data_IF_764131928895
#
_entry.id   IF_764131928895
#
_cell.length_a   1.000
_cell.length_b   1.000
_cell.length_c   1.000
_cell.angle_alpha   90.00
_cell.angle_beta   90.00
_cell.angle_gamma   90.00
#
_symmetry.space_group_name_H-M   'P 1'
#
loop_
_entity.id
_entity.type
_entity.pdbx_description
1 polymer ?
#
# COMPACT_ATOMS: atom_id res chain seq x y z
N UNK A 1 33.55 -13.96 -11.26
CA UNK A 1 32.94 -14.34 -10.08
C UNK A 1 32.86 -13.34 -8.53
N UNK A 2 33.15 -12.04 -8.63
CA UNK A 2 32.84 -10.85 -7.39
C UNK A 2 32.05 -10.01 -8.04
N UNK A 3 31.47 -10.09 -9.30
CA UNK A 3 29.84 -8.84 -10.01
C UNK A 3 28.66 -9.49 -9.02
N UNK A 4 28.12 -10.72 -8.75
CA UNK A 4 27.69 -11.25 -8.45
C UNK A 4 26.64 -11.18 -6.94
N UNK A 5 28.08 -11.19 -6.01
CA UNK A 5 27.42 -11.11 -4.61
C UNK A 5 26.88 -9.89 -4.31
N UNK A 6 27.15 -8.47 -4.80
CA UNK A 6 27.08 -7.42 -4.97
C UNK A 6 25.45 -6.99 -5.41
N UNK A 7 24.91 -7.28 -6.82
CA UNK A 7 24.11 -7.22 -7.36
C UNK A 7 22.85 -7.83 -6.01
N UNK A 8 22.96 -8.69 -5.19
CA UNK A 8 22.46 -9.40 -4.41
C UNK A 8 21.94 -8.28 -3.05
N UNK A 9 23.29 -7.66 -2.95
CA UNK A 9 23.05 -7.08 -1.51
C UNK A 9 22.37 -5.89 -1.99
N UNK A 10 22.66 -5.40 -2.84
CA UNK A 10 22.04 -4.00 -3.46
C UNK A 10 20.80 -4.16 -3.31
N UNK A 11 20.01 -5.22 -3.91
CA UNK A 11 18.84 -6.05 -4.14
C UNK A 11 18.20 -5.81 -2.64
N UNK A 12 18.77 -6.85 -1.52
CA UNK A 12 18.39 -7.18 -0.50
C UNK A 12 18.52 -5.47 0.34
N UNK A 13 19.10 -4.76 0.04
CA UNK A 13 19.39 -3.64 1.01
C UNK A 13 17.81 -2.64 0.72
N UNK A 14 17.97 -2.56 -0.79
CA UNK A 14 16.68 -2.16 -1.58
C UNK A 14 15.23 -2.20 -1.05
N UNK A 15 14.88 -3.67 -0.79
CA UNK A 15 13.69 -4.06 -0.60
C UNK A 15 13.66 -4.01 1.20
N UNK A 16 14.50 -3.95 1.75
CA UNK A 16 14.54 -3.71 3.30
C UNK A 16 13.92 -2.12 3.42
N UNK A 17 14.43 -1.53 2.70
CA UNK A 17 13.84 0.17 2.67
C UNK A 17 12.78 0.13 2.30
N UNK A 18 12.22 -0.91 1.29
CA UNK A 18 10.67 -0.60 0.96
C UNK A 18 9.60 -1.17 1.94
N UNK A 19 10.55 -2.47 2.55
CA UNK A 19 9.78 -3.52 3.54
C UNK A 19 9.62 -1.96 4.73
N UNK A 20 10.37 -1.12 5.27
CA UNK A 20 10.25 -0.42 6.38
C UNK A 20 9.63 1.16 6.00
N UNK A 21 9.26 1.42 4.48
CA UNK A 21 8.64 2.24 4.27
C UNK A 21 7.33 1.90 4.42
N UNK A 22 7.16 1.02 4.11
CA UNK A 22 5.45 -0.03 4.10
C UNK A 22 4.88 -0.33 5.71
N UNK A 23 5.57 -0.73 6.37
CA UNK A 23 5.34 -1.24 7.62
C UNK A 23 4.28 0.29 8.59
N UNK A 24 4.75 1.41 8.13
CA UNK A 24 3.98 1.96 9.12
C UNK A 24 2.55 1.87 8.36
N UNK A 25 2.08 2.34 6.84
CA UNK A 25 1.31 1.80 5.95
C UNK A 25 0.26 0.97 6.51
N UNK A 26 1.16 -0.50 6.69
CA UNK A 26 0.05 -1.58 7.23
C UNK A 26 -0.09 -1.46 8.43
N UNK A 27 0.84 -1.15 9.18
CA UNK A 27 -0.33 -1.08 10.97
C UNK A 27 -1.39 0.02 10.80
N UNK A 28 -1.21 1.46 10.26
CA UNK A 28 -2.32 2.24 9.68
C UNK A 28 -3.34 1.39 9.48
N UNK A 29 -3.48 0.65 8.06
CA UNK A 29 -4.46 0.19 7.55
C UNK A 29 -4.95 -1.03 8.06
N UNK A 30 -4.39 -1.75 8.99
CA UNK A 30 -5.36 -2.56 9.85
C UNK A 30 -5.91 -2.33 10.99
N UNK A 31 -5.18 -1.26 11.70
CA UNK A 31 -5.84 -0.57 12.41
C UNK A 31 -7.44 0.33 11.45
N UNK A 32 -7.54 0.83 10.58
CA UNK A 32 -8.75 1.29 9.91
C UNK A 32 -9.52 0.20 9.62
N UNK A 33 -9.03 -0.72 8.88
CA UNK A 33 -10.05 -2.24 9.00
C UNK A 33 -10.45 -2.71 10.06
N UNK A 34 -9.76 -2.61 11.34
CA UNK A 34 -10.40 -2.97 12.40
C UNK A 34 -11.23 -2.06 12.95
N UNK A 35 -11.45 -0.77 12.86
CA UNK A 35 -12.07 0.13 13.75
C UNK A 35 -13.12 -0.03 12.22
N UNK A 36 -12.92 -0.31 11.03
CA UNK A 36 -13.95 -0.16 10.18
C UNK A 36 -15.25 -1.54 10.62
N UNK A 37 -15.18 -2.47 10.79
CA UNK A 37 -15.69 -3.60 11.51
C UNK A 37 -16.09 -3.55 12.90
N UNK A 38 -15.83 -2.91 13.30
CA UNK A 38 -16.63 -2.25 14.92
C UNK A 38 -17.77 -1.39 14.36
N UNK A 39 -18.02 -0.77 13.11
CA UNK A 39 -19.02 0.30 12.92
C UNK A 39 -20.40 -0.32 12.77
N UNK A 40 -21.89 -0.05 13.25
CA UNK A 40 -23.18 -0.76 12.81
C UNK A 40 -23.69 0.04 11.80
N UNK A 41 -22.62 -0.38 10.83
CA UNK A 41 -23.25 0.34 9.36
C UNK A 41 -24.13 -0.96 8.44
N UNK A 42 -23.85 -2.21 8.83
CA UNK A 42 -24.33 -3.52 8.15
C UNK A 42 -23.05 -3.71 7.50
N UNK A 43 -21.60 -2.90 7.63
CA UNK A 43 -20.99 -3.53 7.00
C UNK A 43 -20.35 -2.79 5.67
N UNK A 44 -20.85 -1.54 5.62
CA UNK A 44 -20.82 -1.19 4.12
C UNK A 44 -19.55 -0.43 3.97
N UNK A 45 -18.98 0.15 5.00
CA UNK A 45 -17.93 1.48 5.14
C UNK A 45 -16.49 -0.11 5.61
N UNK A 46 -17.01 -0.95 6.50
CA UNK A 46 -16.11 -2.24 6.56
C UNK A 46 -16.03 -2.90 5.00
N UNK A 47 -16.66 -3.01 4.56
CA UNK A 47 -16.61 -3.74 3.14
C UNK A 47 -15.22 -2.26 2.10
N UNK A 48 -16.01 -0.77 1.98
CA UNK A 48 -15.46 -0.14 1.38
C UNK A 48 -13.91 0.09 1.70
N UNK A 49 -13.74 -0.03 3.11
CA UNK A 49 -12.55 0.38 3.62
C UNK A 49 -11.53 -0.89 2.92
N UNK A 50 -12.26 -2.23 3.05
CA UNK A 50 -11.14 -3.74 2.51
C UNK A 50 -11.37 -3.82 1.16
N UNK A 51 -12.06 -3.22 0.37
CA UNK A 51 -12.17 -2.93 -1.06
C UNK A 51 -10.93 -1.49 -1.20
N UNK A 52 -10.37 -0.95 -0.71
CA UNK A 52 -9.85 0.11 -0.74
C UNK A 52 -8.39 -0.62 -0.50
N UNK A 53 -8.06 -1.50 1.18
CA UNK A 53 -6.76 -1.65 1.77
C UNK A 53 -6.47 -3.07 0.02
N UNK A 54 -7.20 -3.62 -0.35
CA UNK A 54 -6.96 -4.99 -1.17
C UNK A 54 -6.67 -3.92 -2.54
N UNK A 55 -7.04 -3.27 -3.05
CA UNK A 55 -6.92 -2.53 -4.31
C UNK A 55 -5.61 -1.52 -4.30
N UNK A 56 -5.18 -1.32 -3.20
CA UNK A 56 -3.91 -0.10 -2.93
C UNK A 56 -3.20 -1.37 -3.01
N UNK A 57 -2.68 -2.07 -2.09
CA UNK A 57 -2.32 -3.53 -2.55
C UNK A 57 -1.58 -4.08 -3.57
N UNK A 58 -2.73 -4.29 -4.19
CA UNK A 58 -2.85 -4.54 -6.13
C UNK A 58 -2.09 -3.55 -6.53
N UNK A 59 -2.03 -2.53 -6.32
CA UNK A 59 -1.57 -1.64 -7.40
C UNK A 59 0.04 -1.10 -6.87
N UNK A 60 -0.03 -1.11 -5.42
CA UNK A 60 1.37 -1.19 -5.21
C UNK A 60 2.34 -2.73 -5.42
N UNK A 61 1.65 -3.45 -5.30
CA UNK A 61 2.52 -4.76 -5.74
C UNK A 61 3.05 -4.86 -7.45
N UNK A 62 2.00 -4.13 -8.20
CA UNK A 62 1.87 -3.87 -9.73
C UNK A 62 3.08 -3.00 -9.62
N UNK A 63 2.76 -1.98 -9.44
CA UNK A 63 3.88 -1.10 -9.04
C UNK A 63 5.63 -1.23 -9.13
N UNK A 64 5.69 -2.08 -7.94
CA UNK A 64 6.94 -2.97 -7.06
C UNK A 64 7.48 -3.93 -8.75
N UNK A 65 6.97 -4.57 -9.13
CA UNK A 65 7.02 -5.19 -10.16
C UNK A 65 7.46 -4.57 -11.33
N UNK A 66 7.46 -3.63 -11.42
CA UNK A 66 6.98 -2.62 -12.71
C UNK A 66 8.44 -1.77 -12.66
N UNK A 67 8.75 -1.34 -11.45
CA UNK A 67 9.71 0.09 -11.45
C UNK A 67 10.75 -0.74 -10.89
N UNK A 68 11.55 -1.96 -11.09
CA UNK A 68 13.10 -2.60 -10.39
C UNK A 68 13.93 -1.44 -10.20
N UNK A 69 14.71 -1.29 -9.53
CA UNK A 69 15.17 -0.76 -7.91
C UNK A 69 15.11 0.27 -7.95
N UNK A 70 15.05 1.46 -8.86
CA UNK A 70 15.37 2.51 -8.55
C UNK A 70 13.63 3.19 -8.08
N UNK A 71 13.92 2.99 -6.44
CA UNK A 71 12.33 3.87 -5.73
C UNK A 71 12.86 5.36 -5.81
N UNK A 72 12.35 6.22 -6.95
CA UNK A 72 12.60 7.64 -6.22
C UNK A 72 11.57 7.74 -5.34
N UNK A 73 12.27 9.52 -4.88
CA UNK A 73 11.52 10.05 -3.81
C UNK A 73 9.86 10.10 -3.52
N UNK A 74 9.15 10.23 -4.74
CA UNK A 74 7.78 10.12 -4.82
C UNK A 74 7.53 8.91 -4.53
N UNK A 75 7.96 7.83 -5.01
CA UNK A 75 7.13 6.53 -4.54
C UNK A 75 7.20 6.11 -2.83
N UNK A 76 8.54 6.87 -2.30
CA UNK A 76 8.11 6.31 -1.24
C UNK A 76 7.15 7.36 -0.32
N UNK A 77 7.06 8.62 -0.48
CA UNK A 77 5.84 9.71 -0.20
C UNK A 77 4.60 8.55 -0.50
N UNK A 78 4.14 8.40 -1.68
CA UNK A 78 3.36 7.38 -2.38
C UNK A 78 2.98 6.02 -1.61
N UNK A 79 4.02 5.50 -0.89
CA UNK A 79 3.63 3.88 -0.02
C UNK A 79 3.84 4.66 1.27
N UNK A 80 3.81 5.14 1.57
CA UNK A 80 3.41 6.54 3.11
C UNK A 80 1.75 6.65 3.35
N UNK A 81 1.34 7.63 2.18
CA UNK A 81 0.48 8.65 2.33
C UNK A 81 -0.62 8.04 1.22
N UNK A 82 -0.51 7.34 -0.04
CA UNK A 82 -1.00 7.02 -0.67
C UNK A 82 -2.28 6.34 -0.58
N UNK A 83 -2.30 5.53 0.55
CA UNK A 83 -3.35 5.01 1.07
C UNK A 83 -4.70 5.35 1.10
N UNK A 84 -4.45 7.15 2.26
CA UNK A 84 -5.72 7.86 2.57
C UNK A 84 -5.92 8.40 1.32
N UNK A 85 -5.31 8.77 0.06
CA UNK A 85 -5.59 9.17 -1.06
C UNK A 85 -6.63 8.02 -1.97
N UNK A 86 -6.14 6.81 -1.97
CA UNK A 86 -6.65 6.08 -2.74
C UNK A 86 -7.96 5.57 -1.75
N UNK A 87 -8.02 5.53 -0.56
CA UNK A 87 -9.68 5.51 0.13
C UNK A 87 -10.85 6.44 0.07
N UNK A 88 -10.18 7.34 0.07
CA UNK A 88 -10.76 8.78 -0.58
C UNK A 88 -11.41 8.66 -1.77
N UNK A 89 -10.44 8.21 -2.77
CA UNK A 89 -10.59 8.11 -4.02
C UNK A 89 -12.29 7.03 -4.15
N UNK A 90 -11.98 5.31 -3.54
CA UNK A 90 -12.70 4.32 -3.43
C UNK A 90 -13.75 4.82 -2.73
N UNK A 91 -14.11 5.43 -1.72
CA UNK A 91 -15.01 6.17 -1.28
C UNK A 91 -15.83 7.29 -2.08
N UNK A 92 -15.49 8.02 -3.05
CA UNK A 92 -16.21 9.08 -4.34
C UNK A 92 -16.59 8.07 -5.24
N UNK A 93 -15.67 7.24 -5.78
CA UNK A 93 -16.15 5.96 -7.31
C UNK A 93 -17.53 5.26 -6.24
N UNK A 94 -17.76 4.94 -5.22
CA UNK A 94 -18.63 4.23 -4.73
C UNK A 94 -19.51 5.10 -4.13
N UNK A 95 -19.78 6.24 -4.33
CA UNK A 95 -21.00 7.23 -3.76
C UNK A 95 -21.95 7.30 -4.76
N UNK A 96 -20.70 7.22 -6.43
CA UNK A 96 -21.71 8.04 -7.15
C UNK A 96 -22.09 6.19 -7.81
N UNK A 97 -22.30 5.37 -7.71
CA UNK A 97 -22.56 3.96 -8.24
C UNK A 97 -23.57 3.53 -7.41
N UNK A 98 -23.79 4.45 -6.18
CA UNK A 98 -24.86 3.60 -4.95
C UNK A 98 -25.91 4.75 -5.08
#
# INVERSE_FOLDING_TARGET
MARMSTDAEERFTALRAMWAAMRPTLLVQVGIVLMSSLVLDGGVIYKCVLTAAISYWLFVLAAVFRRRPRLERHDRWFLKWGFFFWLGYVAVVRSWVA
#
